data_IF_521053951962
#
_entry.id   IF_521053951962
#
_cell.length_a   1.000
_cell.length_b   1.000
_cell.length_c   1.000
_cell.angle_alpha   90.00
_cell.angle_beta   90.00
_cell.angle_gamma   90.00
#
_symmetry.space_group_name_H-M   'P 1'
#
loop_
_entity.id
_entity.type
_entity.pdbx_description
1 polymer ?
#
# COMPACT_ATOMS: atom_id res chain seq x y z
N UNK A 1 -15.02 0.31 7.16
CA UNK A 1 -15.38 1.30 7.61
C UNK A 1 -14.20 2.50 7.69
N UNK A 2 -14.85 2.89 6.53
CA UNK A 2 -14.53 4.28 6.05
C UNK A 2 -15.92 5.60 5.90
N UNK A 3 -17.12 5.24 6.65
CA UNK A 3 -17.82 5.79 5.99
C UNK A 3 -18.31 6.45 7.22
N UNK A 4 -17.59 7.16 8.11
CA UNK A 4 -17.64 7.38 9.66
C UNK A 4 -17.02 8.54 10.02
N UNK A 5 -15.78 8.79 9.52
CA UNK A 5 -15.05 10.15 9.79
C UNK A 5 -14.89 10.79 9.09
N UNK A 6 -15.60 11.65 9.15
CA UNK A 6 -15.61 13.23 8.50
C UNK A 6 -13.47 13.33 8.84
N UNK A 7 -12.85 12.86 9.30
CA UNK A 7 -11.81 13.28 9.25
C UNK A 7 -10.45 13.16 7.87
N UNK A 8 -10.58 14.70 7.34
CA UNK A 8 -10.14 14.85 5.93
C UNK A 8 -8.50 13.99 6.10
N UNK A 9 -8.14 14.04 7.37
CA UNK A 9 -6.38 13.17 6.96
C UNK A 9 -7.08 11.88 7.14
N UNK A 10 -7.80 10.71 7.46
CA UNK A 10 -8.01 9.70 7.21
C UNK A 10 -8.74 9.40 5.68
N UNK A 11 -9.31 10.15 4.63
CA UNK A 11 -9.63 10.10 3.73
C UNK A 11 -7.98 10.84 2.83
N UNK A 12 -7.48 11.58 3.47
CA UNK A 12 -6.62 11.87 2.81
C UNK A 12 -4.95 10.60 2.80
N UNK A 13 -5.07 10.30 4.33
CA UNK A 13 -4.46 8.83 4.58
C UNK A 13 -4.86 7.69 3.93
N UNK A 14 -5.94 7.74 3.24
CA UNK A 14 -6.73 6.43 2.23
C UNK A 14 -6.43 7.05 0.80
N UNK A 15 -6.32 8.26 0.30
CA UNK A 15 -5.75 8.95 -0.91
C UNK A 15 -4.72 8.92 -1.20
N UNK A 16 -3.82 9.66 -0.03
CA UNK A 16 -2.32 9.22 0.17
C UNK A 16 -1.39 8.17 0.36
N UNK A 17 -2.43 6.93 0.14
CA UNK A 17 -2.38 5.48 0.11
C UNK A 17 -1.30 5.20 -1.47
N UNK A 18 -0.53 6.10 -1.13
CA UNK A 18 0.60 6.25 -2.04
C UNK A 18 0.90 5.29 -2.29
N UNK A 19 0.83 4.22 -2.81
CA UNK A 19 0.91 2.88 -2.85
C UNK A 19 1.60 2.31 -2.27
N UNK A 20 1.18 2.36 -1.05
CA UNK A 20 1.69 1.03 0.31
C UNK A 20 2.19 -0.52 -0.04
N UNK A 21 1.45 -0.91 -1.36
CA UNK A 21 2.07 -2.15 -1.68
C UNK A 21 3.05 -1.50 -2.37
N UNK A 22 3.55 -0.71 -2.98
CA UNK A 22 4.52 -0.64 -3.78
C UNK A 22 5.89 -0.53 -2.79
N UNK A 23 5.36 0.24 -2.32
CA UNK A 23 6.73 0.50 -0.85
C UNK A 23 6.89 -0.87 -0.34
N UNK A 24 5.65 -1.71 0.39
CA UNK A 24 5.78 -2.87 0.65
C UNK A 24 6.67 -4.07 -0.32
N UNK A 25 6.05 -4.19 -1.70
CA UNK A 25 7.10 -4.65 -2.53
C UNK A 25 8.50 -4.53 -2.64
N UNK A 26 8.83 -3.16 -2.67
CA UNK A 26 10.11 -2.94 -2.55
C UNK A 26 11.20 -3.01 -1.23
N UNK A 27 10.27 -3.52 -0.17
CA UNK A 27 10.72 -3.53 1.13
C UNK A 27 11.04 -5.64 0.96
N UNK A 28 10.26 -6.11 0.33
CA UNK A 28 10.09 -7.63 0.19
C UNK A 28 11.40 -7.76 -0.84
N UNK A 29 11.33 -7.78 -2.05
CA UNK A 29 12.45 -8.16 -3.02
C UNK A 29 13.34 -7.13 -3.17
N UNK A 30 13.57 -6.22 -2.19
CA UNK A 30 14.66 -5.47 -2.07
C UNK A 30 15.31 -5.07 -3.12
N UNK A 31 14.17 -4.08 -3.76
CA UNK A 31 14.39 -3.08 -4.81
C UNK A 31 14.23 -2.19 -4.81
N UNK A 32 13.75 -1.04 -5.90
CA UNK A 32 13.52 0.57 -5.83
C UNK A 32 12.15 0.58 -5.70
N UNK A 33 11.70 1.26 -5.43
CA UNK A 33 10.33 1.62 -5.76
C UNK A 33 9.89 1.68 -6.85
N UNK A 34 10.45 1.96 -7.77
CA UNK A 34 10.27 2.63 -9.66
C UNK A 34 10.56 1.45 -10.22
N UNK A 35 11.79 -0.01 -9.81
CA UNK A 35 11.32 -1.00 -10.27
C UNK A 35 10.11 -2.18 -9.58
N UNK A 36 9.34 -1.65 -8.68
CA UNK A 36 8.25 -2.76 -8.18
C UNK A 36 7.50 -2.76 -9.38
N UNK A 37 6.98 -3.71 -10.31
CA UNK A 37 5.79 -4.33 -11.52
C UNK A 37 4.62 -4.27 -10.38
N UNK A 38 3.34 -4.16 -11.34
CA UNK A 38 2.13 -4.57 -11.38
C UNK A 38 2.19 -5.89 -10.19
N UNK A 39 3.22 -6.85 -10.48
CA UNK A 39 2.39 -8.52 -10.14
C UNK A 39 3.39 -7.99 -8.68
N UNK A 40 4.55 -7.72 -8.74
CA UNK A 40 4.96 -7.68 -7.40
C UNK A 40 4.27 -6.74 -6.12
N UNK A 41 3.49 -5.56 -6.93
CA UNK A 41 2.44 -4.74 -6.03
C UNK A 41 1.55 -5.63 -5.28
N UNK A 42 1.08 -6.26 -6.43
CA UNK A 42 -0.40 -7.17 -6.26
C UNK A 42 0.40 -8.44 -5.47
N UNK A 43 1.05 -8.73 -5.03
CA UNK A 43 1.30 -9.88 -4.35
C UNK A 43 1.96 -9.17 -2.94
N UNK A 44 2.02 -8.23 -2.68
CA UNK A 44 2.47 -7.72 -1.81
C UNK A 44 0.99 -6.57 -1.18
N UNK A 45 -0.18 -6.69 -1.94
CA UNK A 45 -1.49 -6.40 -1.33
C UNK A 45 -1.91 -7.93 -1.00
N UNK A 46 -1.92 -8.71 -1.20
CA UNK A 46 -2.29 -9.75 -1.02
C UNK A 46 -1.26 -10.75 0.26
N UNK A 47 -0.09 -10.14 0.02
CA UNK A 47 0.58 -10.65 1.81
C UNK A 47 0.49 -9.32 2.73
N UNK A 48 -1.04 -8.98 3.23
CA UNK A 48 -1.59 -8.69 4.27
C UNK A 48 -1.33 -10.18 5.17
N UNK A 49 0.01 -10.62 5.31
CA UNK A 49 0.30 -11.71 6.71
C UNK A 49 -0.68 -11.25 8.22
N UNK A 50 -1.61 -12.30 8.59
CA UNK A 50 -2.34 -12.50 9.73
C UNK A 50 -1.51 -11.88 10.78
N UNK A 51 -1.65 -10.92 11.10
CA UNK A 51 -1.58 -9.89 12.30
C UNK A 51 -2.76 -9.35 13.16
#
# INVERSE_FOLDING_TARGET
MAHLSEDRNMIEAFSNNQDIHIATAAKIYKIDINEVNSDMRRKAKTANFGI
#
